data_IF_832698768716
#
_entry.id   IF_832698768716
#
_cell.length_a   1.000
_cell.length_b   1.000
_cell.length_c   1.000
_cell.angle_alpha   90.00
_cell.angle_beta   90.00
_cell.angle_gamma   90.00
#
_symmetry.space_group_name_H-M   'P 1'
#
loop_
_entity.id
_entity.type
_entity.pdbx_description
1 polymer ?
#
# COMPACT_ATOMS: atom_id res chain seq x y z
N UNK A 1 -36.78 9.97 -36.87
CA UNK A 1 -37.68 9.22 -36.70
C UNK A 1 -38.24 8.39 -35.25
N UNK A 2 -38.13 9.90 -33.37
CA UNK A 2 -38.87 9.43 -32.91
C UNK A 2 -39.06 10.54 -32.14
N UNK A 3 -39.97 11.83 -31.80
CA UNK A 3 -40.19 12.65 -31.56
C UNK A 3 -40.17 12.28 -29.97
N UNK A 4 -40.52 13.44 -29.07
CA UNK A 4 -40.13 12.95 -27.70
C UNK A 4 -41.58 13.52 -26.84
N UNK A 5 -41.36 13.16 -25.37
CA UNK A 5 -42.67 13.57 -24.62
C UNK A 5 -41.48 13.95 -23.17
N UNK A 6 -42.01 15.25 -23.02
CA UNK A 6 -41.58 16.10 -21.62
C UNK A 6 -42.59 15.38 -20.78
N UNK A 7 -41.89 15.34 -19.29
CA UNK A 7 -42.81 15.41 -18.52
C UNK A 7 -41.99 15.15 -17.05
N UNK A 8 -41.97 16.07 -16.13
CA UNK A 8 -41.82 16.04 -14.86
C UNK A 8 -40.15 15.72 -14.36
N UNK A 9 -39.90 16.85 -13.17
CA UNK A 9 -39.13 16.85 -12.18
C UNK A 9 -38.83 16.11 -11.43
N UNK A 10 -38.12 14.85 -11.37
CA UNK A 10 -37.40 14.50 -9.69
C UNK A 10 -35.77 15.40 -9.78
N UNK A 11 -36.27 16.05 -8.49
CA UNK A 11 -35.06 16.69 -8.27
C UNK A 11 -34.14 15.80 -7.49
N UNK A 12 -33.08 15.25 -8.66
CA UNK A 12 -32.08 14.19 -8.54
C UNK A 12 -30.73 15.30 -8.43
N UNK A 13 -29.98 15.64 -7.05
CA UNK A 13 -29.23 16.48 -6.81
C UNK A 13 -27.79 15.37 -8.05
N UNK A 14 -27.34 16.31 -8.90
CA UNK A 14 -26.03 15.90 -9.79
C UNK A 14 -25.21 15.55 -8.91
N UNK A 15 -25.03 15.85 -7.91
CA UNK A 15 -23.66 15.17 -6.71
C UNK A 15 -24.27 14.20 -6.18
N UNK A 16 -24.15 13.19 -6.73
CA UNK A 16 -24.00 11.87 -6.20
C UNK A 16 -21.97 11.93 -5.64
N UNK A 17 -22.07 12.99 -4.69
CA UNK A 17 -20.39 12.62 -4.36
C UNK A 17 -20.09 11.53 -3.53
N UNK A 18 -19.42 10.45 -4.60
CA UNK A 18 -18.61 9.58 -4.50
C UNK A 18 -17.30 9.90 -3.60
N UNK A 19 -17.72 10.12 -2.23
CA UNK A 19 -16.36 10.82 -1.65
C UNK A 19 -15.71 9.56 -1.58
N UNK A 20 -14.78 9.01 -2.06
CA UNK A 20 -13.64 8.11 -1.96
C UNK A 20 -13.37 8.25 -0.93
N UNK A 21 -13.30 8.08 0.25
CA UNK A 21 -12.38 8.14 1.63
C UNK A 21 -11.19 7.61 1.15
N UNK A 22 -10.26 8.89 1.09
CA UNK A 22 -8.43 8.68 0.92
C UNK A 22 -8.13 7.87 2.12
N UNK A 23 -7.31 6.36 1.75
CA UNK A 23 -6.82 5.70 2.10
C UNK A 23 -5.15 5.95 2.35
N UNK A 24 -4.23 5.68 3.58
CA UNK A 24 -3.06 6.13 3.81
C UNK A 24 -2.30 4.96 4.76
N UNK A 25 -1.35 4.08 4.01
CA UNK A 25 -0.52 3.45 4.76
C UNK A 25 0.72 4.30 4.99
N UNK A 26 0.91 4.27 6.42
CA UNK A 26 1.95 4.35 6.64
C UNK A 26 2.88 3.52 7.79
N UNK A 27 4.47 3.09 7.31
CA UNK A 27 5.34 2.44 7.95
C UNK A 27 6.28 3.00 8.91
N UNK A 28 6.71 2.34 10.33
CA UNK A 28 7.61 2.90 11.07
C UNK A 28 8.87 2.68 10.25
N UNK A 29 10.22 3.21 10.99
CA UNK A 29 11.66 3.16 11.01
C UNK A 29 11.89 1.75 12.02
N UNK A 30 12.23 0.57 11.28
CA UNK A 30 12.44 -0.79 12.43
C UNK A 30 13.73 -1.04 12.14
N UNK A 31 14.22 -1.06 11.46
CA UNK A 31 15.91 -2.00 10.68
C UNK A 31 15.28 -3.51 10.58
N UNK A 32 15.60 -4.45 11.28
CA UNK A 32 15.65 -5.92 10.87
C UNK A 32 14.49 -6.13 11.74
N UNK A 33 13.69 -5.35 12.54
CA UNK A 33 12.10 -5.28 12.69
C UNK A 33 10.92 -4.24 12.02
N UNK A 34 11.50 -4.35 11.11
CA UNK A 34 10.37 -3.73 9.53
C UNK A 34 9.85 -4.97 9.32
N UNK A 35 10.74 -6.14 9.67
CA UNK A 35 9.79 -7.64 9.29
C UNK A 35 8.10 -7.93 9.86
N UNK A 36 8.56 -7.38 10.92
CA UNK A 36 7.06 -7.98 11.81
C UNK A 36 5.88 -7.04 11.23
N UNK A 37 6.36 -5.60 10.93
CA UNK A 37 5.52 -4.85 10.04
C UNK A 37 4.80 -5.34 8.54
N UNK A 38 5.97 -5.63 8.03
CA UNK A 38 5.40 -6.44 7.20
C UNK A 38 4.64 -7.38 6.72
N UNK A 39 4.83 -8.11 7.89
CA UNK A 39 3.82 -9.80 8.61
C UNK A 39 2.85 -9.62 8.41
N UNK A 40 2.50 -8.26 9.25
CA UNK A 40 1.14 -7.65 9.91
C UNK A 40 0.10 -7.12 8.29
N UNK A 41 1.40 -6.38 7.69
CA UNK A 41 0.91 -5.72 6.60
C UNK A 41 0.09 -6.84 5.63
N UNK A 42 0.88 -8.13 5.62
CA UNK A 42 0.42 -8.86 4.75
C UNK A 42 -0.92 -9.56 5.17
N UNK A 43 -1.31 -9.87 6.34
CA UNK A 43 -2.23 -10.32 6.94
C UNK A 43 -3.69 -9.47 7.10
N UNK A 44 -3.14 -8.33 7.12
CA UNK A 44 -4.02 -7.37 7.10
C UNK A 44 -4.55 -7.41 5.00
N UNK A 45 -3.68 -7.23 4.21
CA UNK A 45 -3.94 -7.63 2.94
C UNK A 45 -4.65 -9.08 2.23
N UNK A 46 -4.25 -9.97 3.53
CA UNK A 46 -5.09 -11.30 2.74
C UNK A 46 -6.34 -10.93 3.18
N UNK A 47 -6.80 -10.76 4.28
CA UNK A 47 -8.20 -10.54 5.25
C UNK A 47 -8.83 -9.49 3.81
N UNK A 48 -8.36 -7.75 3.38
CA UNK A 48 -9.04 -7.42 2.51
C UNK A 48 -9.52 -7.70 1.29
N UNK A 49 -8.71 -8.47 1.28
CA UNK A 49 -8.93 -9.29 -0.68
C UNK A 49 -8.98 -10.84 -1.05
N UNK A 50 -9.80 -11.95 -0.04
CA UNK A 50 -9.56 -13.02 -0.05
C UNK A 50 -9.27 -13.84 -1.87
N UNK A 51 -9.69 -13.25 -2.62
CA UNK A 51 -9.58 -13.78 -3.57
C UNK A 51 -8.31 -13.57 -4.62
N UNK A 52 -7.63 -12.35 -4.36
CA UNK A 52 -6.70 -11.61 -5.37
C UNK A 52 -5.76 -11.31 -3.87
N UNK A 53 -4.54 -11.54 -3.10
CA UNK A 53 -3.53 -10.64 -2.53
C UNK A 53 -3.84 -9.40 -3.70
N UNK A 54 -4.23 -8.56 -2.57
CA UNK A 54 -3.55 -6.85 -3.76
C UNK A 54 -2.26 -6.57 -3.79
N UNK A 55 -1.84 -5.95 -4.94
CA UNK A 55 -0.80 -5.18 -4.54
C UNK A 55 -1.31 -3.77 -3.91
N UNK A 56 -0.24 -3.53 -2.92
CA UNK A 56 -0.60 -2.29 -1.59
C UNK A 56 -0.78 -1.26 -2.20
N UNK A 57 -0.44 -0.69 -3.47
CA UNK A 57 -0.52 0.57 -4.51
C UNK A 57 -1.59 0.71 -5.10
N UNK A 58 -2.53 -0.37 -4.97
CA UNK A 58 -4.46 -0.63 -5.63
C UNK A 58 -4.96 -0.42 -4.18
N UNK A 59 -4.52 -0.59 -3.20
CA UNK A 59 -5.28 -0.46 -1.88
C UNK A 59 -5.07 1.16 -1.04
N UNK A 60 -4.08 1.77 -1.21
CA UNK A 60 -3.60 2.56 -0.17
C UNK A 60 -3.17 3.92 -1.78
N UNK A 61 -4.03 4.99 -1.54
CA UNK A 61 -3.99 6.13 -2.06
C UNK A 61 -2.26 7.03 -1.88
N UNK A 62 -1.94 6.61 -0.69
CA UNK A 62 -0.55 7.26 -0.21
C UNK A 62 0.17 6.26 0.37
N UNK A 63 1.40 6.08 0.47
CA UNK A 63 1.94 5.22 1.32
C UNK A 63 3.50 6.14 1.51
N UNK A 64 3.71 6.08 3.12
CA UNK A 64 5.20 6.72 3.45
C UNK A 64 5.48 6.11 4.59
N UNK A 65 6.38 6.36 4.99
CA UNK A 65 7.60 6.10 6.07
C UNK A 65 9.02 6.30 6.38
N UNK A 66 9.42 6.85 7.28
CA UNK A 66 10.81 6.94 7.40
C UNK A 66 11.86 5.65 7.41
N UNK A 67 13.05 5.99 7.40
CA UNK A 67 14.05 5.14 7.26
C UNK A 67 13.77 4.07 6.69
N UNK A 68 14.10 2.59 6.89
CA UNK A 68 13.43 0.97 6.29
C UNK A 68 12.29 1.47 6.12
N UNK A 69 11.08 2.14 6.80
CA UNK A 69 9.87 2.25 5.95
C UNK A 69 9.91 3.12 5.19
N UNK A 70 10.80 3.73 4.87
CA UNK A 70 10.62 4.19 3.38
C UNK A 70 10.99 3.49 2.30
N UNK A 71 12.34 2.76 2.52
CA UNK A 71 12.60 1.34 1.64
C UNK A 71 11.35 0.79 1.43
N UNK A 72 10.61 0.35 2.30
CA UNK A 72 9.43 -0.34 2.14
C UNK A 72 8.59 0.01 1.33
N UNK A 73 8.12 1.13 1.44
CA UNK A 73 7.18 1.99 0.69
C UNK A 73 7.72 2.29 -0.35
N UNK A 74 9.01 2.19 -0.92
CA UNK A 74 9.12 2.24 -1.95
C UNK A 74 9.38 1.04 -2.83
N UNK A 75 9.29 -0.09 -1.97
CA UNK A 75 9.59 -1.19 -2.65
C UNK A 75 7.60 -1.49 -2.94
N UNK A 76 7.18 -1.24 -2.14
CA UNK A 76 6.04 -1.93 -2.21
C UNK A 76 5.14 -0.64 -3.75
N UNK A 77 5.43 0.58 -2.88
CA UNK A 77 4.42 1.90 -3.59
C UNK A 77 5.12 1.93 -5.31
N UNK A 78 6.42 2.29 -5.18
CA UNK A 78 6.95 2.76 -6.80
C UNK A 78 7.78 1.74 -7.44
N UNK A 79 8.19 0.57 -7.03
CA UNK A 79 8.71 -1.02 -7.18
C UNK A 79 7.34 -1.90 -7.71
N UNK A 80 6.14 -1.10 -7.21
CA UNK A 80 4.88 -2.01 -7.26
C UNK A 80 4.88 -3.72 -6.89
N UNK A 81 5.52 -3.92 -5.86
CA UNK A 81 5.91 -5.30 -5.17
C UNK A 81 4.71 -5.86 -4.39
N UNK A 82 4.59 -7.16 -4.50
CA UNK A 82 3.56 -7.21 -3.35
C UNK A 82 3.78 -7.80 -2.11
N UNK A 83 3.19 -7.93 -0.73
CA UNK A 83 3.52 -7.64 0.32
C UNK A 83 4.68 -8.91 0.44
N UNK A 84 4.60 -10.18 -0.33
CA UNK A 84 5.42 -11.43 -0.05
C UNK A 84 6.29 -11.23 -0.80
N UNK A 85 6.90 -10.63 -2.13
CA UNK A 85 7.95 -10.16 -2.65
C UNK A 85 8.82 -9.19 -1.71
N UNK A 86 7.86 -8.22 -1.33
CA UNK A 86 8.64 -7.46 -0.55
C UNK A 86 9.46 -7.73 0.87
N UNK A 87 8.75 -8.39 1.27
CA UNK A 87 9.49 -9.40 2.24
C UNK A 87 10.56 -10.48 2.13
N UNK A 88 10.57 -11.26 0.75
CA UNK A 88 11.62 -11.75 -0.03
C UNK A 88 12.74 -11.02 -0.32
N UNK A 89 12.48 -9.64 -0.66
CA UNK A 89 13.75 -8.68 -1.05
C UNK A 89 14.03 -8.30 0.29
N UNK A 90 13.35 -7.56 1.23
CA UNK A 90 14.00 -6.76 2.45
C UNK A 90 14.74 -7.90 3.17
N UNK A 91 14.74 -9.43 3.51
CA UNK A 91 15.23 -10.16 3.48
C UNK A 91 16.66 -10.75 2.92
N UNK A 92 16.90 -10.53 1.90
CA UNK A 92 18.15 -10.55 0.98
C UNK A 92 18.93 -9.36 1.78
N UNK A 93 18.54 -8.19 1.48
CA UNK A 93 18.80 -6.95 1.97
C UNK A 93 19.31 -6.81 3.00
N UNK A 94 18.73 -7.26 4.24
CA UNK A 94 18.96 -6.95 5.76
C UNK A 94 20.68 -7.09 5.90
N UNK A 95 21.02 -8.35 5.57
CA UNK A 95 22.35 -9.20 6.17
C UNK A 95 23.32 -7.73 5.42
N UNK A 96 23.26 -7.15 4.34
CA UNK A 96 23.99 -6.13 3.62
C UNK A 96 23.87 -5.21 4.53
N UNK A 97 22.85 -4.56 4.94
CA UNK A 97 22.38 -3.34 5.44
C UNK A 97 22.77 -3.23 6.94
N UNK A 98 22.78 -4.33 7.93
CA UNK A 98 22.76 -4.66 8.93
C UNK A 98 24.65 -5.76 9.02
N UNK A 99 25.21 -5.44 8.30
CA UNK A 99 26.16 -6.22 8.51
C UNK A 99 27.25 -5.37 9.38
N UNK A 100 27.89 -5.57 10.60
CA UNK A 100 28.47 -5.03 11.17
C UNK A 100 30.09 -4.44 10.45
N UNK A 101 30.21 -3.57 10.41
CA UNK A 101 31.48 -2.96 9.64
C UNK A 101 32.62 -3.68 11.02
N UNK A 102 33.89 -4.28 10.48
CA UNK A 102 35.12 -4.28 11.41
C UNK A 102 35.89 -3.00 11.52
N UNK A 103 35.43 -2.38 12.41
CA UNK A 103 36.64 -1.44 12.45
C UNK A 103 37.90 -1.97 12.86
N UNK A 104 38.88 -2.01 12.45
CA UNK A 104 40.12 -2.47 12.29
C UNK A 104 40.82 -1.02 13.38
N UNK A 105 40.80 -1.62 14.52
CA UNK A 105 41.08 -0.53 15.69
C UNK A 105 42.79 -0.97 15.68
#
# INVERSE_FOLDING_TARGET
>A
MRDGQRGMASTTSPYRQNSKTLSLLSLDGGGERGLSSLYILQRLMEELNREDSPWPCECFDLLGGPSTGGLITLMLGRLGMTVEKCIESYIKILPRVFEKQKHHV
#
